data_IF_906962896809
#
_entry.id   IF_906962896809
#
_cell.length_a   1.000
_cell.length_b   1.000
_cell.length_c   1.000
_cell.angle_alpha   90.00
_cell.angle_beta   90.00
_cell.angle_gamma   90.00
#
_symmetry.space_group_name_H-M   'P 1'
#
loop_
_entity.id
_entity.type
_entity.pdbx_description
1 polymer ?
#
# COMPACT_ATOMS: atom_id res chain seq x y z
N UNK A 1 -8.54 -2.47 1.96
CA UNK A 1 -7.17 -2.44 1.87
C UNK A 1 -6.52 -3.66 0.62
N UNK A 2 -5.71 -3.38 -0.07
CA UNK A 2 -4.98 -4.28 -1.39
C UNK A 2 -3.57 -4.60 -0.49
N UNK A 3 -3.97 -5.70 0.09
CA UNK A 3 -3.13 -6.44 0.79
C UNK A 3 -1.77 -7.21 0.37
N UNK A 4 -0.89 -7.04 0.70
CA UNK A 4 0.57 -7.64 -0.10
C UNK A 4 0.70 -7.32 -1.50
N UNK A 5 0.25 -5.98 -2.05
CA UNK A 5 0.02 -5.75 -3.71
C UNK A 5 -0.99 -6.44 -4.51
N UNK A 6 -2.00 -6.93 -3.80
CA UNK A 6 -2.87 -7.82 -4.47
C UNK A 6 -4.30 -7.54 -4.19
N UNK A 7 -5.65 -7.13 -5.51
CA UNK A 7 -6.24 -6.41 -5.09
C UNK A 7 -7.28 -7.11 -4.47
N UNK A 8 -8.35 -6.04 -3.59
CA UNK A 8 -9.61 -6.43 -3.62
C UNK A 8 -10.56 -6.93 -4.45
N UNK A 9 -11.79 -7.91 -4.50
CA UNK A 9 -12.82 -7.65 -5.51
C UNK A 9 -13.26 -6.28 -5.99
N UNK A 10 -12.37 -5.48 -6.44
CA UNK A 10 -13.14 -4.33 -6.71
C UNK A 10 -13.91 -4.06 -7.36
N UNK A 11 -14.61 -4.75 -8.65
CA UNK A 11 -15.51 -5.11 -9.19
C UNK A 11 -17.10 -4.87 -8.04
N UNK A 12 -16.90 -6.01 -7.71
CA UNK A 12 -18.24 -5.85 -5.91
C UNK A 12 -18.50 -4.61 -5.01
N UNK A 13 -17.08 -4.48 -4.59
CA UNK A 13 -17.00 -3.41 -3.65
C UNK A 13 -17.73 -2.13 -4.90
N UNK A 14 -17.18 -2.03 -5.66
CA UNK A 14 -17.50 -1.25 -6.54
C UNK A 14 -19.49 -0.74 -6.54
N UNK A 15 -19.74 -2.07 -6.95
CA UNK A 15 -20.88 -2.29 -7.27
C UNK A 15 -22.01 -2.01 -6.30
N UNK A 16 -21.55 -2.59 -4.66
CA UNK A 16 -21.87 -2.17 -3.80
C UNK A 16 -21.75 -0.67 -3.67
N UNK A 17 -21.36 -0.14 -3.32
CA UNK A 17 -21.06 1.33 -3.46
C UNK A 17 -22.00 2.53 -4.31
N UNK A 18 -22.16 2.19 -5.62
CA UNK A 18 -22.98 2.51 -6.60
C UNK A 18 -24.10 2.45 -5.77
N UNK A 19 -24.40 1.13 -5.54
CA UNK A 19 -26.30 1.06 -5.11
C UNK A 19 -26.46 1.64 -3.72
N UNK A 20 -25.54 1.72 -3.02
CA UNK A 20 -25.83 2.72 -1.32
C UNK A 20 -24.86 3.95 -1.04
N UNK A 21 -24.46 5.17 -2.94
CA UNK A 21 -23.84 5.87 -2.81
C UNK A 21 -22.75 6.28 -1.96
N UNK A 22 -22.18 5.36 -1.99
CA UNK A 22 -20.88 5.48 -1.03
C UNK A 22 -19.66 5.97 -1.57
N UNK A 23 -18.56 6.33 -0.48
CA UNK A 23 -17.46 6.93 -1.24
C UNK A 23 -15.96 5.16 -0.95
N UNK A 24 -15.70 4.83 -1.78
CA UNK A 24 -14.61 3.79 -1.78
C UNK A 24 -13.23 4.64 -1.52
N UNK A 25 -12.56 4.85 -0.69
CA UNK A 25 -11.09 5.13 -0.37
C UNK A 25 -10.33 3.79 -0.29
N UNK A 26 -9.41 3.35 -1.28
CA UNK A 26 -8.28 2.23 -1.64
C UNK A 26 -7.01 2.62 -0.50
N UNK A 27 -7.13 1.75 0.51
CA UNK A 27 -5.67 1.59 1.32
C UNK A 27 -4.81 0.65 0.25
N UNK A 28 -4.40 1.27 -0.43
CA UNK A 28 -3.03 0.97 -1.64
C UNK A 28 -1.78 0.86 -1.32
N UNK A 29 -1.80 1.14 -0.03
CA UNK A 29 -0.07 1.17 0.91
C UNK A 29 0.62 0.58 0.28
N UNK A 30 0.27 -0.79 -0.12
CA UNK A 30 1.27 -1.80 -0.52
C UNK A 30 1.23 -1.58 -2.01
N UNK A 31 0.33 -1.21 -3.04
CA UNK A 31 -0.42 -1.21 -4.22
C UNK A 31 0.57 -0.71 -4.99
N UNK A 32 1.86 -0.12 -4.98
CA UNK A 32 1.79 0.64 -5.80
C UNK A 32 2.92 -0.03 -7.15
N UNK A 33 2.48 0.40 -8.63
CA UNK A 33 2.59 -0.84 -9.69
C UNK A 33 2.12 -2.30 -9.90
N UNK A 34 0.70 -2.30 -8.82
CA UNK A 34 -0.36 -3.98 -9.19
C UNK A 34 -1.30 -3.21 -9.66
N UNK A 35 -2.18 -3.93 -10.36
CA UNK A 35 -3.47 -3.56 -10.92
C UNK A 35 -4.78 -4.74 -10.70
N UNK A 36 -5.82 -4.10 -10.82
CA UNK A 36 -6.90 -4.75 -10.90
C UNK A 36 -7.50 -5.18 -11.86
N UNK A 37 -7.43 -6.14 -13.25
CA UNK A 37 -8.28 -5.68 -14.64
C UNK A 37 -8.02 -4.64 -15.11
N UNK A 38 -6.49 -4.53 -15.51
CA UNK A 38 -5.57 -3.44 -16.17
C UNK A 38 -5.46 -2.15 -15.50
N UNK A 39 -6.79 -2.10 -14.22
CA UNK A 39 -6.49 -0.72 -13.52
C UNK A 39 -5.45 -0.62 -12.25
N UNK A 40 -4.46 0.51 -12.17
CA UNK A 40 -3.75 0.37 -10.77
C UNK A 40 -4.39 0.57 -10.01
N UNK A 41 -4.31 -0.31 -9.10
CA UNK A 41 -4.80 -0.29 -7.76
C UNK A 41 -4.60 1.21 -6.96
N UNK A 42 -5.68 1.68 -6.16
CA UNK A 42 -5.45 3.32 -6.19
C UNK A 42 -6.13 4.07 -6.78
N UNK A 43 -6.38 3.87 -8.58
CA UNK A 43 -7.05 4.73 -8.74
C UNK A 43 -9.08 3.86 -8.94
N UNK A 44 -8.95 3.04 -8.83
CA UNK A 44 -10.56 2.55 -8.99
C UNK A 44 -12.25 3.34 -8.32
N UNK A 45 -11.07 3.31 -7.03
CA UNK A 45 -12.23 4.25 -5.95
C UNK A 45 -12.54 5.98 -5.91
N UNK A 46 -12.87 6.47 -5.40
CA UNK A 46 -12.80 8.04 -5.41
C UNK A 46 -11.28 8.67 -4.64
N UNK A 47 -11.17 7.76 -3.85
CA UNK A 47 -9.50 8.11 -3.01
C UNK A 47 -8.63 6.63 -3.14
N UNK A 48 -7.71 6.96 -3.51
CA UNK A 48 -6.36 6.00 -3.16
C UNK A 48 -5.37 6.37 -2.40
N UNK A 49 -4.76 5.25 -1.41
CA UNK A 49 -3.63 6.12 -0.51
C UNK A 49 -2.44 5.07 -1.41
N UNK A 50 -1.46 5.93 -1.43
CA UNK A 50 -0.29 5.20 -1.83
C UNK A 50 0.85 5.35 0.05
N UNK A 51 1.71 4.52 0.05
CA UNK A 51 2.31 4.99 1.28
C UNK A 51 4.13 4.41 0.67
N UNK A 52 5.32 5.57 1.03
CA UNK A 52 6.17 5.55 0.43
C UNK A 52 7.29 5.42 2.37
N UNK A 53 6.59 4.49 3.01
CA UNK A 53 7.66 4.49 4.04
C UNK A 53 8.76 3.19 4.16
N UNK A 54 9.64 3.75 4.45
CA UNK A 54 10.93 2.62 4.45
C UNK A 54 10.25 1.24 4.44
N UNK A 55 8.93 0.78 4.41
CA UNK A 55 9.35 -0.92 4.61
C UNK A 55 8.79 -1.19 2.91
N UNK A 56 8.23 -0.02 2.80
CA UNK A 56 7.56 -0.09 1.21
C UNK A 56 8.32 -0.73 -0.30
N UNK A 57 8.19 -0.97 -0.84
CA UNK A 57 8.70 -1.06 -1.98
C UNK A 57 9.73 0.17 -2.38
N UNK A 58 8.80 1.04 -2.72
CA UNK A 58 9.61 2.83 -2.94
C UNK A 58 9.17 3.33 -1.93
N UNK A 59 10.79 4.02 -1.52
CA UNK A 59 10.75 4.50 -0.17
C UNK A 59 11.02 6.42 -0.16
N UNK A 60 10.51 6.74 0.56
CA UNK A 60 11.05 8.27 1.03
C UNK A 60 11.36 8.57 2.64
N UNK A 61 11.91 7.43 3.30
CA UNK A 61 11.18 7.43 4.71
C UNK A 61 10.40 7.15 5.00
N UNK A 62 9.86 8.68 5.27
CA UNK A 62 8.53 8.65 5.61
C UNK A 62 7.70 9.53 4.71
N UNK A 63 6.41 9.07 3.90
CA UNK A 63 5.72 9.67 3.38
C UNK A 63 4.44 8.94 2.38
N UNK A 64 3.68 9.52 1.59
CA UNK A 64 2.38 9.02 0.87
C UNK A 64 2.28 9.86 -0.22
N UNK A 65 1.20 9.26 -0.84
CA UNK A 65 0.47 9.65 -2.07
C UNK A 65 -0.75 9.93 -2.36
N UNK A 66 -1.85 10.69 -2.01
CA UNK A 66 -2.94 10.91 -2.26
C UNK A 66 -3.75 10.74 -3.98
N UNK A 67 -4.62 9.70 -4.17
CA UNK A 67 -4.75 10.01 -5.92
C UNK A 67 -6.53 10.39 -5.51
N UNK A 68 -6.47 11.36 -5.86
CA UNK A 68 -8.06 11.77 -6.31
C UNK A 68 -8.88 11.36 -7.36
N UNK A 69 -9.78 11.13 -8.03
CA UNK A 69 -10.65 10.90 -8.65
C UNK A 69 -11.25 11.91 -9.40
N UNK A 70 -11.98 12.34 -8.55
CA UNK A 70 -12.37 13.92 -8.79
C UNK A 70 -11.47 15.24 -8.92
N UNK A 71 -11.47 16.02 -9.73
CA UNK A 71 -10.98 17.31 -9.90
C UNK A 71 -11.27 18.07 -8.80
N UNK A 72 -13.26 18.02 -8.47
CA UNK A 72 -13.17 19.24 -7.74
C UNK A 72 -12.92 18.91 -5.95
N UNK A 73 -12.37 17.80 -5.64
CA UNK A 73 -11.87 17.58 -4.64
C UNK A 73 -10.34 17.72 -4.40
N UNK A 74 -9.41 18.17 -5.41
CA UNK A 74 -8.18 18.64 -5.21
C UNK A 74 -8.05 19.68 -4.36
N UNK A 75 -8.33 20.70 -4.46
CA UNK A 75 -8.86 22.06 -4.12
C UNK A 75 -8.47 22.14 -2.93
N UNK A 76 -9.31 21.54 -2.06
CA UNK A 76 -9.58 20.86 -0.89
C UNK A 76 -8.61 20.03 0.16
N UNK A 77 -8.12 19.17 -0.87
CA UNK A 77 -6.89 18.28 -0.39
C UNK A 77 -5.49 18.82 -0.45
N UNK A 78 -5.57 20.00 -1.40
CA UNK A 78 -4.23 21.19 -1.37
C UNK A 78 -4.27 21.56 0.10
N UNK A 79 -5.28 22.51 0.52
CA UNK A 79 -5.70 23.04 1.67
C UNK A 79 -5.29 22.38 2.49
N UNK A 80 -5.49 21.36 3.02
CA UNK A 80 -5.44 20.11 3.69
C UNK A 80 -4.02 19.70 4.09
N UNK A 81 -3.45 19.19 2.74
CA UNK A 81 -2.18 19.03 2.68
C UNK A 81 -0.84 20.34 3.24
N UNK A 82 -1.43 21.63 3.34
CA UNK A 82 -0.63 22.92 3.15
C UNK A 82 -1.27 23.24 4.84
N UNK A 83 -1.66 22.97 5.37
CA UNK A 83 -1.72 23.24 7.00
C UNK A 83 -3.18 23.90 6.85
N UNK A 84 -4.19 23.81 5.68
CA UNK A 84 -5.22 24.62 5.64
C UNK A 84 -4.88 25.55 5.01
N UNK A 85 -4.11 26.45 4.40
CA UNK A 85 -3.64 27.47 3.49
C UNK A 85 -4.02 27.28 1.66
N UNK A 86 -4.45 28.40 1.31
CA UNK A 86 -4.83 28.35 -0.29
C UNK A 86 -3.13 28.51 -0.79
N UNK A 87 -1.77 28.56 -0.13
CA UNK A 87 -0.56 28.29 -0.88
C UNK A 87 0.17 27.79 -2.06
N UNK A 88 -1.05 26.29 -2.74
CA UNK A 88 -0.51 26.05 -3.75
C UNK A 88 -1.33 27.21 -5.08
N UNK A 89 -2.25 27.82 -4.62
CA UNK A 89 -2.77 28.83 -5.72
C UNK A 89 -1.79 30.08 -6.12
N UNK A 90 -0.93 30.26 -4.71
CA UNK A 90 -0.35 31.11 -4.53
C UNK A 90 1.03 30.88 -5.83
N UNK A 91 1.33 30.07 -5.11
CA UNK A 91 2.35 29.06 -6.34
C UNK A 91 2.59 28.97 -7.84
N UNK A 92 0.48 29.09 -8.29
CA UNK A 92 0.39 28.95 -9.26
C UNK A 92 -0.10 30.10 -9.98
N UNK A 93 0.70 31.64 -9.24
CA UNK A 93 0.22 33.10 -9.19
C UNK A 93 -1.94 33.34 -9.82
N UNK A 94 -2.74 32.34 -9.47
CA UNK A 94 -3.92 32.48 -9.19
C UNK A 94 -4.29 33.62 -7.98
N UNK A 95 -3.09 33.74 -7.29
CA UNK A 95 -4.06 34.81 -5.63
C UNK A 95 -2.32 35.72 -5.54
N UNK A 96 -2.64 36.86 -5.50
CA UNK A 96 -1.32 37.36 -4.97
C UNK A 96 -0.69 37.84 -3.30
N UNK A 97 -1.71 36.86 -2.61
CA UNK A 97 -1.07 36.18 -1.35
C UNK A 97 -1.95 35.24 -0.86
N UNK A 98 -1.33 34.46 -0.15
CA UNK A 98 -2.21 33.12 0.42
C UNK A 98 -2.58 33.50 1.99
N UNK A 99 -3.81 32.92 3.05
CA UNK A 99 -3.92 32.82 3.90
C UNK A 99 -4.13 31.71 4.22
N UNK A 100 -4.71 31.36 5.20
CA UNK A 100 -5.26 30.28 6.27
C UNK A 100 -7.16 30.25 6.14
N UNK A 101 -7.37 29.64 5.55
CA UNK A 101 -8.71 29.60 4.94
C UNK A 101 -9.67 28.11 5.40
N UNK A 102 -9.14 27.31 5.47
CA UNK A 102 -9.50 25.99 6.12
C UNK A 102 -8.87 25.09 7.42
N UNK A 103 -9.03 24.00 7.78
CA UNK A 103 -8.60 22.80 8.64
C UNK A 103 -7.35 22.08 7.54
N UNK A 104 -6.54 22.25 8.79
CA UNK A 104 -5.26 21.25 7.50
C UNK A 104 -4.03 20.65 8.69
N UNK A 105 -3.29 20.19 7.75
CA UNK A 105 -2.00 19.61 8.79
C UNK A 105 -0.80 19.72 7.96
N UNK A 106 0.57 19.47 8.57
CA UNK A 106 1.95 20.29 7.37
C UNK A 106 1.99 18.26 7.23
N UNK A 107 1.50 18.00 5.96
CA UNK A 107 1.54 16.43 4.93
C UNK A 107 2.44 16.52 3.94
N UNK A 108 3.37 17.39 4.00
CA UNK A 108 4.25 17.68 2.68
C UNK A 108 5.61 17.18 3.58
N UNK A 109 5.84 16.34 2.24
CA UNK A 109 7.45 15.59 2.98
C UNK A 109 8.36 16.61 2.58
N UNK A 110 10.16 16.92 3.27
CA UNK A 110 10.88 17.65 2.47
C UNK A 110 11.18 17.91 0.81
N UNK A 111 12.06 18.38 0.53
CA UNK A 111 12.48 18.19 -1.17
C UNK A 111 13.15 17.01 -0.88
N UNK A 112 14.09 16.79 -0.54
CA UNK A 112 15.00 15.80 0.41
C UNK A 112 14.47 14.20 -0.15
N UNK A 113 13.76 14.40 0.54
CA UNK A 113 12.67 13.17 0.95
C UNK A 113 12.05 12.63 -0.83
N UNK A 114 11.50 13.99 -1.18
CA UNK A 114 10.75 13.74 -3.20
C UNK A 114 12.21 13.88 -3.93
N UNK A 115 13.06 13.93 -3.67
CA UNK A 115 14.31 13.57 -4.46
C UNK A 115 14.54 11.97 -4.69
N UNK A 116 14.83 11.86 -3.00
CA UNK A 116 15.19 10.39 -2.88
C UNK A 116 14.30 9.10 -3.40
N UNK A 117 12.54 9.58 -3.54
CA UNK A 117 12.24 8.90 -3.97
C UNK A 117 11.86 8.89 -5.60
N UNK A 118 12.30 9.97 -5.74
CA UNK A 118 12.02 10.03 -7.30
C UNK A 118 13.00 9.44 -8.10
N UNK A 119 14.42 9.23 -7.88
CA UNK A 119 15.72 8.64 -8.20
C UNK A 119 14.85 7.43 -8.03
N UNK A 120 14.31 6.40 -7.46
CA UNK A 120 14.10 5.32 -7.49
C UNK A 120 12.68 4.82 -8.12
N UNK A 121 11.46 5.40 -8.48
CA UNK A 121 11.00 5.71 -9.90
C UNK A 121 10.76 6.02 -10.93
N UNK A 122 12.14 6.80 -11.33
CA UNK A 122 13.12 6.68 -12.31
C UNK A 122 13.07 5.15 -12.74
N UNK A 123 13.62 4.21 -12.19
CA UNK A 123 13.73 2.94 -12.58
C UNK A 123 12.88 1.82 -11.78
N UNK A 124 11.70 2.27 -11.67
CA UNK A 124 10.40 1.53 -10.58
C UNK A 124 10.22 0.55 -11.87
N UNK A 125 10.41 -0.01 -12.79
CA UNK A 125 9.89 -1.25 -13.61
C UNK A 125 10.86 -2.27 -13.28
N UNK A 126 12.59 -1.74 -13.19
CA UNK A 126 13.48 -2.51 -12.78
C UNK A 126 13.36 -2.80 -11.59
N UNK A 127 12.97 -2.23 -10.42
CA UNK A 127 13.06 -2.59 -9.34
C UNK A 127 11.76 -3.94 -8.82
N UNK A 128 10.91 -3.48 -9.77
CA UNK A 128 9.59 -3.82 -9.38
C UNK A 128 9.76 -5.62 -10.54
N UNK A 129 10.17 -5.58 -11.69
CA UNK A 129 10.66 -7.03 -12.25
C UNK A 129 11.28 -7.76 -11.43
N UNK A 130 12.76 -7.28 -10.47
CA UNK A 130 13.69 -7.68 -10.10
C UNK A 130 12.89 -8.60 -8.63
N UNK A 131 11.76 -7.88 -7.91
CA UNK A 131 10.93 -7.94 -7.19
C UNK A 131 9.92 -9.63 -7.66
N UNK A 132 9.75 -9.48 -8.39
CA UNK A 132 8.91 -10.43 -9.00
C UNK A 132 9.69 -11.56 -9.45
N UNK A 133 11.01 -11.33 -9.82
CA UNK A 133 11.58 -12.34 -10.33
C UNK A 133 12.10 -13.02 -9.03
N UNK A 134 12.44 -12.96 -7.88
CA UNK A 134 12.57 -13.42 -6.39
C UNK A 134 11.55 -13.93 -5.91
N UNK A 135 10.16 -13.01 -6.14
CA UNK A 135 8.70 -13.78 -5.67
C UNK A 135 8.49 -14.69 -5.99
N UNK A 136 8.99 -14.98 -7.46
CA UNK A 136 8.43 -16.40 -8.44
C UNK A 136 9.71 -17.29 -7.92
N UNK A 137 10.25 -16.87 -7.90
CA UNK A 137 11.55 -18.14 -7.09
C UNK A 137 11.34 -18.85 -6.38
N UNK A 138 11.20 -18.06 -5.42
CA UNK A 138 10.55 -18.95 -3.80
C UNK A 138 9.20 -19.15 -4.21
N UNK A 139 8.45 -19.31 -4.86
CA UNK A 139 7.00 -19.77 -5.33
C UNK A 139 7.43 -20.60 -5.68
N UNK A 140 8.20 -21.34 -7.25
CA UNK A 140 8.49 -22.67 -7.80
C UNK A 140 9.10 -23.43 -6.67
N UNK A 141 10.15 -23.10 -5.78
CA UNK A 141 10.82 -23.60 -5.04
C UNK A 141 10.52 -24.24 -4.03
N UNK A 142 9.46 -23.55 -3.23
CA UNK A 142 8.17 -23.66 -2.34
C UNK A 142 6.99 -24.33 -2.79
N UNK A 143 6.63 -24.19 -4.15
CA UNK A 143 5.52 -25.16 -4.28
C UNK A 143 5.53 -26.52 -4.20
N UNK A 144 6.84 -27.46 -3.98
CA UNK A 144 6.91 -29.10 -3.27
C UNK A 144 6.18 -28.90 -2.17
N UNK A 145 6.72 -28.24 -1.33
CA UNK A 145 5.66 -28.48 -0.08
C UNK A 145 4.45 -28.17 0.29
N UNK A 146 3.96 -27.54 -0.61
CA UNK A 146 2.65 -27.17 -0.77
C UNK A 146 2.08 -27.86 -1.16
N UNK A 147 1.90 -28.44 -2.18
CA UNK A 147 1.67 -29.94 -2.56
C UNK A 147 1.59 -31.26 -1.76
N UNK A 148 2.71 -31.12 -1.14
CA UNK A 148 2.51 -32.11 0.49
C UNK A 148 2.11 -31.60 1.56
N UNK A 149 1.21 -30.69 1.58
CA UNK A 149 0.13 -30.36 2.28
C UNK A 149 1.16 -29.44 3.99
N UNK A 150 2.34 -29.45 3.66
CA UNK A 150 3.37 -28.79 4.25
C UNK A 150 3.07 -27.44 4.67
N UNK A 151 2.76 -26.60 4.02
CA UNK A 151 2.89 -25.19 3.82
C UNK A 151 1.26 -24.52 3.14
N UNK A 152 1.19 -23.32 3.85
CA UNK A 152 0.17 -22.81 2.09
C UNK A 152 1.39 -21.91 1.41
N UNK A 153 0.52 -21.44 0.28
CA UNK A 153 1.29 -20.39 -0.64
C UNK A 153 0.71 -19.06 -0.87
N UNK A 154 0.91 -18.01 -1.06
CA UNK A 154 0.38 -16.97 -1.63
C UNK A 154 -0.21 -17.11 -2.94
N UNK A 155 -1.57 -16.43 -3.21
CA UNK A 155 -2.44 -16.91 -3.73
C UNK A 155 -2.95 -15.53 -5.22
N UNK A 156 -2.80 -15.17 -5.69
CA UNK A 156 -2.71 -14.31 -6.83
C UNK A 156 -4.31 -14.68 -7.50
N UNK A 157 -5.32 -14.01 -7.45
CA UNK A 157 -6.09 -14.27 -7.81
C UNK A 157 -6.27 -13.61 -9.34
N UNK A 158 -7.17 -14.49 -10.54
CA UNK A 158 -7.65 -13.67 -11.79
C UNK A 158 -7.61 -12.51 -11.84
N UNK A 159 -6.79 -11.76 -12.69
CA UNK A 159 -7.37 -9.93 -13.14
C UNK A 159 -6.65 -9.74 -12.00
N UNK A 160 -5.63 -10.24 -11.12
CA UNK A 160 -5.10 -9.28 -10.33
C UNK A 160 -3.60 -9.05 -11.00
N UNK A 161 -2.44 -8.06 -11.50
CA UNK A 161 -1.47 -8.24 -10.73
C UNK A 161 -0.77 -7.86 -10.39
N UNK A 162 -0.37 -8.51 -9.26
CA UNK A 162 1.29 -7.68 -7.55
C UNK A 162 1.99 -7.36 -8.36
N UNK A 163 2.55 -6.96 -7.29
CA UNK A 163 3.78 -6.01 -7.69
C UNK A 163 5.26 -6.51 -5.93
N UNK A 164 5.10 -7.92 -5.86
CA UNK A 164 5.83 -8.57 -5.21
C UNK A 164 6.31 -7.74 -3.87
N UNK A 165 4.99 -7.24 -3.31
CA UNK A 165 5.39 -6.25 -1.98
C UNK A 165 6.36 -7.56 -1.18
N UNK A 166 5.17 -8.37 -0.85
CA UNK A 166 5.97 -9.53 0.37
C UNK A 166 5.79 -11.09 -0.22
N UNK A 167 6.59 -11.87 0.41
CA UNK A 167 6.21 -13.16 -0.15
C UNK A 167 6.14 -13.92 1.42
N UNK A 168 5.08 -14.60 1.65
CA UNK A 168 4.77 -15.12 2.78
C UNK A 168 4.19 -16.87 2.49
N UNK A 169 4.15 -17.18 3.50
CA UNK A 169 3.67 -18.26 3.86
C UNK A 169 2.58 -18.86 4.99
N UNK A 170 1.54 -19.69 4.88
CA UNK A 170 0.85 -19.72 5.85
C UNK A 170 1.19 -20.97 7.08
N UNK A 171 1.66 -20.69 8.16
CA UNK A 171 1.91 -21.94 9.35
C UNK A 171 0.73 -22.47 9.70
N UNK A 172 0.83 -23.88 10.32
CA UNK A 172 -0.80 -24.14 10.77
C UNK A 172 -1.47 -23.12 11.96
N UNK A 173 -0.58 -23.23 12.81
CA UNK A 173 -0.77 -22.73 14.02
C UNK A 173 0.42 -21.50 14.70
N UNK A 174 0.23 -20.61 16.01
CA UNK A 174 1.01 -19.96 16.42
C UNK A 174 2.68 -20.71 16.59
N UNK A 175 2.32 -21.82 17.00
CA UNK A 175 3.32 -22.63 17.67
C UNK A 175 4.06 -23.03 16.60
N UNK A 176 3.68 -23.37 15.92
CA UNK A 176 4.33 -23.67 14.27
C UNK A 176 5.16 -22.74 13.69
N UNK A 177 4.11 -21.62 13.62
CA UNK A 177 4.96 -20.56 13.01
C UNK A 177 5.80 -20.10 13.50
N UNK A 178 6.08 -19.57 15.09
CA UNK A 178 7.00 -19.39 16.40
C UNK A 178 8.10 -20.19 15.87
N UNK A 179 8.20 -21.51 16.09
CA UNK A 179 9.25 -22.15 15.92
C UNK A 179 9.90 -22.05 14.11
N UNK A 180 9.28 -22.15 13.43
CA UNK A 180 9.59 -21.84 11.76
C UNK A 180 10.34 -20.41 12.11
N UNK A 181 10.24 -19.33 12.55
CA UNK A 181 10.91 -18.16 12.74
C UNK A 181 11.80 -18.06 13.45
N UNK A 182 12.24 -19.02 14.30
CA UNK A 182 13.19 -19.14 15.41
C UNK A 182 14.39 -19.77 14.59
N UNK A 183 13.81 -20.95 13.88
CA UNK A 183 14.93 -21.99 13.11
C UNK A 183 15.42 -21.44 11.57
N UNK A 184 14.39 -20.39 11.03
CA UNK A 184 14.72 -19.70 10.19
C UNK A 184 15.86 -18.85 10.69
N UNK A 185 16.27 -17.96 11.77
CA UNK A 185 16.87 -17.17 12.08
C UNK A 185 18.21 -17.64 11.88
N UNK A 186 18.24 -18.84 13.05
CA UNK A 186 19.14 -19.69 13.33
C UNK A 186 20.03 -19.76 12.23
N UNK A 187 19.37 -20.00 10.83
CA UNK A 187 19.81 -20.38 10.00
C UNK A 187 20.64 -18.65 8.72
N UNK A 188 20.14 -17.67 9.50
CA UNK A 188 20.35 -16.79 8.94
C UNK A 188 19.46 -16.18 7.94
N UNK A 189 18.26 -15.93 8.04
CA UNK A 189 16.83 -16.34 7.12
C UNK A 189 16.20 -15.06 8.29
N UNK A 190 16.09 -13.93 8.01
CA UNK A 190 14.87 -13.03 8.62
C UNK A 190 13.64 -13.05 8.31
N UNK A 191 13.03 -13.49 9.29
CA UNK A 191 10.92 -13.85 8.64
C UNK A 191 10.57 -12.77 9.90
N UNK A 192 9.52 -13.02 9.53
CA UNK A 192 8.78 -11.83 10.56
C UNK A 192 7.38 -12.45 10.33
N UNK A 193 6.41 -12.17 11.30
CA UNK A 193 4.88 -12.66 11.37
C UNK A 193 4.47 -11.01 11.09
N UNK A 194 3.14 -11.20 10.39
CA UNK A 194 2.59 -9.84 9.90
C UNK A 194 1.39 -9.44 10.77
N UNK A 195 2.00 -8.78 12.02
CA UNK A 195 1.34 -7.86 13.17
C UNK A 195 0.55 -8.59 13.97
N UNK A 196 -0.02 -8.49 15.10
CA UNK A 196 -1.24 -8.46 15.63
C UNK A 196 -2.36 -7.56 15.29
N UNK A 197 -3.75 -8.58 14.72
CA UNK A 197 -4.85 -8.28 14.12
C UNK A 197 -5.46 -7.18 15.40
N UNK A 198 -5.76 -5.71 14.48
CA UNK A 198 -5.86 -4.76 15.51
C UNK A 198 -7.39 -5.01 16.24
N UNK A 199 -8.18 -5.57 15.88
CA UNK A 199 -9.49 -5.82 16.80
C UNK A 199 -8.71 -6.08 18.45
N UNK A 200 -7.42 -7.70 18.41
CA UNK A 200 -7.12 -8.15 19.57
C UNK A 200 -6.34 -6.94 20.20
N UNK A 201 -5.79 -6.18 19.39
CA UNK A 201 -4.78 -5.00 20.08
C UNK A 201 -5.29 -4.19 21.05
N UNK A 202 -4.47 -3.77 21.89
CA UNK A 202 -5.10 -3.16 23.65
C UNK A 202 -6.09 -1.97 22.98
N UNK A 203 -5.40 -1.15 21.86
CA UNK A 203 -6.61 -0.17 21.39
C UNK A 203 -7.53 -0.68 20.79
N UNK A 204 -7.85 -1.59 19.89
CA UNK A 204 -8.80 -2.01 19.08
C UNK A 204 -9.79 -2.58 20.06
N UNK A 205 -9.35 -3.13 21.49
CA UNK A 205 -10.16 -3.58 22.18
C UNK A 205 -11.16 -2.54 23.29
N UNK A 206 -10.53 -1.18 23.03
CA UNK A 206 -11.48 -0.57 23.83
C UNK A 206 -12.41 0.34 22.53
N UNK A 207 -12.41 -0.39 21.44
CA UNK A 207 -13.24 0.33 20.52
C UNK A 207 -14.66 -0.53 20.50
N UNK A 208 -14.80 -1.92 20.67
CA UNK A 208 -15.64 -2.84 20.62
C UNK A 208 -15.31 -4.02 20.62
#
# INVERSE_FOLDING_TARGET
VHYAGVACEMDTIMDIAHRHNLIVIEDAAQGIMASYKGKALGTIGSFGCFSFHETKNYSMGEGGALLIRDAKDVEEAEIIREKGTNRSKFYRGQIDKYTWVNYGSSYLPSDMNAAYLYAQLEIADKINEARLALWNRYYENLLPLAEAGKIDLPVVPEGCVHNAHMFYIKAKDIEERTARIADLKENGIMSVFHYIPLHTAPAGQKFG
#
